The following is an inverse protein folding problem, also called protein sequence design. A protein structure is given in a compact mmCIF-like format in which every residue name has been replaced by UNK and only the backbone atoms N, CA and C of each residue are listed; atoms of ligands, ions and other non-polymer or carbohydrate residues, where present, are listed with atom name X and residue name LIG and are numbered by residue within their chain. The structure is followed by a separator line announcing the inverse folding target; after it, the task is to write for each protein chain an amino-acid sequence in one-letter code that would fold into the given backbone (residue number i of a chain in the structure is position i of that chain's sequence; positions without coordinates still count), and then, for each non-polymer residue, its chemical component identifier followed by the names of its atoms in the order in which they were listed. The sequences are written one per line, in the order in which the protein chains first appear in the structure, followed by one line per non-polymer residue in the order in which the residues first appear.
data_IF_030135174678
#
_entry.id   IF_030135174678
#
_cell.length_a   1.000
_cell.length_b   1.000
_cell.length_c   1.000
_cell.angle_alpha   90.00
_cell.angle_beta   90.00
_cell.angle_gamma   90.00
#
_symmetry.space_group_name_H-M   'P 1'
#
loop_
_entity.id
_entity.type
_entity.pdbx_description
1 polymer ?
#
# COMPACT_ATOMS: atom_id res chain seq x y z
N UNK A 1 7.42 -15.81 7.45
CA UNK A 1 7.88 -14.65 5.88
C UNK A 1 8.00 -13.63 6.41
N UNK A 2 8.90 -12.49 6.14
CA UNK A 2 9.05 -11.58 7.04
C UNK A 2 8.95 -10.49 5.73
N UNK A 3 8.43 -9.42 5.70
CA UNK A 3 8.07 -8.36 4.62
C UNK A 3 8.70 -7.02 5.45
N UNK A 4 9.00 -6.01 4.64
CA UNK A 4 9.65 -4.96 5.62
C UNK A 4 8.39 -3.70 4.76
N UNK A 5 7.49 -3.57 5.82
CA UNK A 5 6.39 -2.12 5.30
C UNK A 5 6.49 -0.93 5.71
N UNK A 6 6.28 -0.09 4.65
CA UNK A 6 6.27 1.45 4.69
C UNK A 6 4.94 1.73 5.12
N UNK A 7 4.59 2.49 5.78
CA UNK A 7 3.74 3.42 6.21
C UNK A 7 3.71 5.26 5.35
N UNK A 8 2.97 5.52 4.11
CA UNK A 8 2.90 7.14 3.66
C UNK A 8 1.73 7.08 4.56
N UNK A 9 1.65 8.06 5.01
CA UNK A 9 0.76 8.70 5.76
C UNK A 9 1.16 9.53 6.79
N UNK A 10 0.90 11.25 6.84
CA UNK A 10 0.52 12.28 7.52
C UNK A 10 -0.13 12.67 8.46
N UNK A 11 -0.84 11.66 8.90
CA UNK A 11 -1.67 11.51 10.31
C UNK A 11 -0.91 10.62 11.00
N UNK A 12 -0.20 10.95 11.98
CA UNK A 12 0.83 10.28 13.11
C UNK A 12 0.14 8.87 13.90
N UNK A 13 -1.63 9.91 14.37
CA UNK A 13 -1.91 8.36 15.34
C UNK A 13 -2.18 7.56 14.39
N UNK A 14 -2.49 7.96 12.94
CA UNK A 14 -3.08 6.47 12.01
C UNK A 14 -2.15 5.84 11.51
N UNK A 15 -0.81 6.31 11.73
CA UNK A 15 0.62 5.80 10.89
C UNK A 15 0.94 5.03 12.03
N UNK A 16 0.76 5.68 13.52
CA UNK A 16 1.32 4.81 14.12
C UNK A 16 0.60 3.56 14.55
N UNK A 17 -0.82 3.87 14.68
CA UNK A 17 -1.94 2.56 14.82
C UNK A 17 -1.47 1.31 13.31
N UNK A 18 -0.58 1.87 12.06
CA UNK A 18 -0.60 0.86 10.89
C UNK A 18 0.34 0.42 11.77
N UNK A 19 1.49 0.81 12.03
CA UNK A 19 2.82 0.28 12.52
C UNK A 19 2.87 -0.89 13.18
N UNK A 20 1.77 -0.17 14.23
CA UNK A 20 1.35 -1.24 15.79
C UNK A 20 0.86 -2.85 14.94
N UNK A 21 0.05 -2.42 14.08
CA UNK A 21 -0.32 -3.85 13.53
C UNK A 21 0.64 -4.65 12.50
N UNK A 22 1.12 -3.86 11.81
CA UNK A 22 2.40 -4.73 11.39
C UNK A 22 3.37 -5.18 11.97
N UNK A 23 3.52 -5.00 13.16
CA UNK A 23 4.43 -5.23 14.20
C UNK A 23 3.69 -6.56 14.45
N UNK A 24 2.70 -6.11 15.16
CA UNK A 24 2.08 -7.65 15.76
C UNK A 24 1.70 -8.91 14.70
N UNK A 25 1.94 -8.18 13.69
CA UNK A 25 1.51 -9.67 12.46
C UNK A 25 3.50 -10.28 12.44
N UNK A 26 3.83 -9.99 13.15
CA UNK A 26 5.30 -10.34 13.14
C UNK A 26 6.28 -9.53 11.49
N UNK A 27 5.41 -8.56 10.60
CA UNK A 27 6.63 -8.14 9.86
C UNK A 27 7.59 -6.29 10.05
N UNK A 28 7.73 -6.11 9.71
CA UNK A 28 8.82 -5.30 10.26
C UNK A 28 8.88 -3.99 9.49
N UNK A 29 8.02 -2.73 10.33
CA UNK A 29 7.45 -1.54 9.91
C UNK A 29 9.38 -0.63 9.18
N UNK A 30 9.11 -0.35 8.32
CA UNK A 30 10.11 0.49 7.45
C UNK A 30 10.35 1.78 8.02
N UNK A 31 9.20 2.50 8.22
CA UNK A 31 8.98 3.96 8.71
C UNK A 31 7.90 4.31 8.51
N UNK A 32 7.87 5.66 8.99
CA UNK A 32 6.62 6.69 8.62
C UNK A 32 7.30 7.61 7.72
N UNK A 33 6.81 7.91 6.39
CA UNK A 33 6.45 8.47 5.68
C UNK A 33 5.58 9.30 4.99
N UNK A 34 6.12 11.47 5.95
CA UNK A 34 4.83 11.91 5.57
C UNK A 34 4.48 12.90 4.10
N UNK A 35 5.61 12.66 3.35
CA UNK A 35 6.10 13.26 2.50
C UNK A 35 6.39 12.51 1.46
N UNK A 36 6.74 12.55 -0.18
CA UNK A 36 7.29 12.33 -0.86
C UNK A 36 9.12 11.72 -1.16
N UNK A 37 9.55 13.00 -0.89
CA UNK A 37 11.05 12.83 -0.22
C UNK A 37 11.08 11.57 0.68
N UNK A 38 10.86 11.58 2.25
CA UNK A 38 11.08 10.84 2.80
C UNK A 38 10.73 9.35 2.80
N UNK A 39 9.02 9.10 1.33
CA UNK A 39 9.03 8.04 1.21
C UNK A 39 9.84 7.31 0.08
N UNK A 40 10.40 8.14 -0.74
CA UNK A 40 11.25 7.70 -2.08
C UNK A 40 12.85 7.11 -1.38
N UNK A 41 13.15 7.94 -0.25
CA UNK A 41 14.46 7.30 0.49
C UNK A 41 14.23 6.34 1.18
N UNK A 42 13.16 5.64 1.58
CA UNK A 42 12.87 4.53 2.09
C UNK A 42 12.79 3.48 0.91
N UNK A 43 12.67 3.67 -0.07
CA UNK A 43 11.92 2.53 -1.03
C UNK A 43 12.73 1.73 -1.31
N UNK A 44 14.40 1.30 -1.46
CA UNK A 44 15.04 0.35 -1.31
C UNK A 44 15.06 -0.76 -0.16
N UNK A 45 14.56 -0.38 0.60
CA UNK A 45 14.16 -0.67 1.85
C UNK A 45 12.85 -1.66 2.16
N UNK A 46 12.00 -1.29 1.02
CA UNK A 46 10.57 -1.65 0.95
C UNK A 46 10.38 -2.57 0.34
N UNK A 47 9.63 -3.79 1.09
CA UNK A 47 8.54 -4.60 0.05
C UNK A 47 7.14 -4.44 -0.38
N UNK A 48 6.59 -3.61 1.05
CA UNK A 48 5.15 -3.79 0.91
C UNK A 48 4.80 -2.24 1.33
N UNK A 49 4.39 -1.31 0.28
CA UNK A 49 3.67 0.13 1.01
C UNK A 49 2.88 0.12 1.36
N UNK A 50 1.96 0.57 2.25
CA UNK A 50 0.55 1.58 2.39
C UNK A 50 0.87 3.05 1.97
N UNK A 51 -0.21 3.31 1.15
CA UNK A 51 -0.03 4.99 0.39
C UNK A 51 -0.87 5.41 0.54
N UNK A 52 -1.44 6.30 1.79
CA UNK A 52 -2.27 7.51 1.38
C UNK A 52 -2.01 8.27 0.39
N UNK A 53 -3.57 9.01 -0.44
CA UNK A 53 -3.16 9.87 -1.33
C UNK A 53 -2.81 11.78 -1.07
N UNK A 54 -3.24 12.08 -0.01
CA UNK A 54 -2.76 13.31 0.18
C UNK A 54 -1.87 13.20 1.89
N UNK A 55 -1.18 13.78 1.50
CA UNK A 55 -0.11 14.05 2.52
C UNK A 55 0.70 15.51 2.65
N UNK A 56 1.38 15.76 3.43
CA UNK A 56 2.12 16.85 3.76
C UNK A 56 2.48 18.00 2.71
N UNK A 57 2.67 17.15 1.47
CA UNK A 57 3.31 18.18 0.41
C UNK A 57 2.14 18.28 -0.57
N UNK A 58 1.09 17.93 -0.47
CA UNK A 58 -0.56 17.80 -1.50
C UNK A 58 -0.73 16.46 -1.61
N UNK A 59 -1.14 16.18 -3.22
CA UNK A 59 -1.86 15.42 -3.53
C UNK A 59 -0.72 14.33 -4.10
N UNK A 60 0.26 13.91 -3.43
CA UNK A 60 1.25 12.94 -3.76
C UNK A 60 1.26 11.59 -3.90
N UNK A 61 0.52 11.61 -3.30
CA UNK A 61 0.17 9.78 -2.82
C UNK A 61 0.45 9.24 -4.15
N UNK A 62 -0.51 9.50 -5.08
CA UNK A 62 -0.33 8.41 -6.21
C UNK A 62 1.29 8.56 -6.95
N UNK A 63 1.64 9.76 -7.27
CA UNK A 63 2.90 9.80 -8.01
C UNK A 63 4.15 8.37 -6.82
N UNK A 64 3.61 8.98 -5.81
CA UNK A 64 4.59 8.06 -4.72
C UNK A 64 4.35 6.43 -4.94
N UNK A 65 3.53 5.96 -5.20
CA UNK A 65 2.72 4.52 -5.50
C UNK A 65 3.26 4.19 -6.20
N UNK A 66 3.24 5.04 -7.42
CA UNK A 66 3.43 4.75 -8.76
C UNK A 66 5.10 4.32 -8.98
N UNK A 67 5.75 5.63 -8.45
CA UNK A 67 7.22 5.60 -8.65
C UNK A 67 7.62 3.99 -7.62
N UNK A 68 7.08 3.77 -6.41
CA UNK A 68 7.98 2.58 -5.77
C UNK A 68 7.15 1.95 -6.37
N UNK A 69 6.37 1.43 -6.71
CA UNK A 69 5.94 0.15 -8.04
C UNK A 69 6.58 -0.17 -9.13
N UNK A 70 6.69 0.51 -9.78
CA UNK A 70 6.61 1.07 -11.25
C UNK A 70 8.62 0.76 -11.34
N UNK A 71 9.53 1.87 -10.27
CA UNK A 71 10.72 1.80 -10.45
C UNK A 71 11.19 0.89 -9.19
N UNK A 72 10.78 0.42 -8.06
CA UNK A 72 11.31 -0.24 -7.17
C UNK A 72 11.01 -1.37 -7.00
N UNK A 73 9.66 -2.06 -7.40
CA UNK A 73 9.11 -3.35 -7.75
C UNK A 73 8.41 -3.28 -5.90
N UNK A 74 8.54 -2.56 -5.45
CA UNK A 74 7.66 -2.62 -4.14
C UNK A 74 5.87 -2.78 -4.62
N UNK A 75 5.48 -4.23 -3.63
CA UNK A 75 3.74 -4.13 -3.53
C UNK A 75 3.49 -2.78 -2.98
N UNK A 76 2.35 -2.19 -3.81
CA UNK A 76 1.54 -0.97 -3.19
C UNK A 76 0.04 -0.84 -3.15
N UNK A 77 -0.63 -0.73 -1.52
CA UNK A 77 -1.54 -0.82 -1.52
C UNK A 77 -2.06 0.77 -1.19
N UNK A 78 -3.40 1.11 -2.21
CA UNK A 78 -3.47 2.69 -1.55
C UNK A 78 -4.46 2.55 -0.64
N UNK A 79 -4.33 3.61 0.60
CA UNK A 79 -5.26 3.61 1.98
C UNK A 79 -6.02 5.36 1.86
N UNK A 80 -7.18 5.27 1.20
CA UNK A 80 -7.67 6.61 1.20
C UNK A 80 -9.30 6.80 1.29
N UNK A 81 -9.64 8.39 2.46
CA UNK A 81 -11.15 8.13 1.83
C UNK A 81 -11.77 8.60 0.65
N UNK A 82 -10.72 8.75 -0.33
CA UNK A 82 -11.35 8.96 -2.05
C UNK A 82 -11.19 7.96 -2.46
N UNK A 83 -11.68 6.92 -2.27
CA UNK A 83 -10.95 6.03 -3.84
C UNK A 83 -10.89 6.39 -5.01
N UNK A 84 -11.89 7.34 -5.21
CA UNK A 84 -12.58 7.64 -6.32
C UNK A 84 -11.24 8.86 -7.46
N UNK A 85 -10.52 9.15 -6.53
CA UNK A 85 -9.53 9.54 -7.04
C UNK A 85 -8.76 8.56 -8.07
N UNK A 86 -8.37 7.12 -7.66
CA UNK A 86 -7.36 6.27 -8.29
C UNK A 86 -8.28 5.97 -9.64
N UNK A 87 -9.88 6.22 -10.07
CA UNK A 87 -9.86 5.35 -11.00
C UNK A 87 -9.83 4.58 -11.25
N UNK A 88 -9.73 3.66 -12.85
CA UNK A 88 -9.04 2.55 -12.78
C UNK A 88 -7.87 2.15 -12.15
N UNK A 89 -7.53 2.49 -11.37
CA UNK A 89 -6.22 2.39 -10.52
C UNK A 89 -5.06 3.05 -11.48
N UNK A 90 -3.69 2.08 -10.66
CA UNK A 90 -2.77 3.35 -10.68
C UNK A 90 -1.73 1.38 -11.32
N UNK A 91 -1.22 1.35 -12.76
CA UNK A 91 -0.62 0.18 -13.05
C UNK A 91 0.83 0.14 -12.16
N UNK A 92 0.78 -1.49 -11.95
CA UNK A 92 1.60 -1.86 -10.78
C UNK A 92 1.24 -1.83 -9.43
N UNK A 93 0.32 -0.97 -9.21
CA UNK A 93 0.19 -0.96 -7.46
C UNK A 93 -1.09 -1.74 -7.52
N UNK A 94 -1.20 -2.47 -6.23
CA UNK A 94 -2.40 -3.71 -6.15
C UNK A 94 -3.54 -3.29 -5.87
N UNK A 95 -4.09 -2.52 -5.46
CA UNK A 95 -5.47 -1.63 -5.53
C UNK A 95 -5.61 -0.72 -4.08
N UNK A 96 -6.90 -0.72 -3.55
CA UNK A 96 -6.76 0.78 -2.76
C UNK A 96 -7.73 -0.18 -1.49
N UNK A 97 -7.63 0.39 -0.70
CA UNK A 97 -8.86 -0.25 0.80
C UNK A 97 -9.44 1.42 1.34
N UNK A 98 -10.94 1.51 1.10
CA UNK A 98 -10.74 3.04 1.54
C UNK A 98 -10.97 2.80 2.73
N UNK A 99 -10.77 4.20 3.29
CA UNK A 99 -11.57 5.22 4.73
C UNK A 99 -12.59 4.70 5.14
N UNK A 100 -12.62 5.22 6.35
CA UNK A 100 -11.99 4.01 7.89
C UNK A 100 -11.92 2.76 7.39
N UNK A 101 -10.59 2.55 7.78
CA UNK A 101 -10.12 0.90 7.66
C UNK A 101 -9.84 0.13 9.18
N UNK A 102 -10.40 -0.87 9.43
CA UNK A 102 -10.92 -1.49 10.58
C UNK A 102 -8.83 -2.20 10.94
N UNK A 103 -8.77 -2.50 12.00
CA UNK A 103 -7.92 -3.43 12.48
C UNK A 103 -7.67 -4.58 11.29
N UNK A 104 -9.01 -5.22 11.37
CA UNK A 104 -9.12 -6.45 10.91
C UNK A 104 -9.25 -6.62 9.40
N UNK A 105 -9.76 -5.49 8.46
CA UNK A 105 -9.44 -5.02 7.60
C UNK A 105 -8.00 -4.88 7.04
N UNK A 106 -7.23 -4.47 8.01
CA UNK A 106 -5.76 -3.90 7.64
C UNK A 106 -4.85 -5.33 7.67
N UNK A 107 -5.47 -6.01 8.47
CA UNK A 107 -4.56 -7.42 8.80
C UNK A 107 -5.06 -8.12 7.41
N UNK A 108 -6.21 -8.21 6.96
CA UNK A 108 -6.68 -9.09 5.88
C UNK A 108 -5.75 -8.55 4.66
N UNK A 109 -5.85 -7.03 4.60
CA UNK A 109 -4.87 -6.27 3.76
C UNK A 109 -4.03 -7.02 3.14
N UNK A 110 -3.03 -6.62 4.07
CA UNK A 110 -1.84 -7.11 4.37
C UNK A 110 -1.19 -8.36 4.30
N UNK A 111 -2.30 -9.41 4.79
CA UNK A 111 -1.77 -10.82 4.66
C UNK A 111 -2.51 -11.38 2.88
N UNK A 112 -2.65 -10.63 2.57
CA UNK A 112 -3.19 -10.83 0.77
C UNK A 112 -2.11 -10.11 0.52
N UNK A 113 -1.45 -9.12 0.65
CA UNK A 113 -0.15 -8.36 -0.21
C UNK A 113 0.75 -9.34 0.01
N UNK A 114 1.09 -9.68 1.13
CA UNK A 114 2.25 -10.58 1.60
C UNK A 114 2.07 -11.89 0.52
N UNK A 115 0.86 -12.59 0.81
CA UNK A 115 0.32 -13.43 -0.43
C UNK A 115 0.46 -12.94 -1.93
N UNK A 116 0.11 -12.00 -1.91
CA UNK A 116 0.48 -11.76 -3.56
C UNK A 116 2.06 -11.36 -4.13
N UNK A 117 2.67 -11.34 -2.75
CA UNK A 117 4.04 -10.32 -3.61
C UNK A 117 5.17 -12.02 -3.42
N UNK A 118 4.66 -13.27 -2.59
CA UNK A 118 5.14 -14.64 -2.56
C UNK A 118 4.92 -15.39 -4.32
N UNK A 119 3.50 -15.56 -3.81
CA UNK A 119 3.14 -16.20 -4.92
C UNK A 119 1.68 -16.49 -5.55
N UNK A 120 1.45 -14.99 -5.66
CA UNK A 120 -0.28 -14.51 -5.94
C UNK A 120 -1.47 -15.05 -5.40
N UNK A 121 -1.39 -16.26 -4.48
CA UNK A 121 -2.67 -16.44 -4.04
C UNK A 121 -2.96 -15.60 -2.32
N UNK A 122 -4.23 -15.44 -2.21
CA UNK A 122 -4.56 -15.27 -1.20
C UNK A 122 -6.69 -14.59 -1.50
N UNK A 123 -6.71 -14.18 -0.16
CA UNK A 123 -8.16 -13.83 0.14
C UNK A 123 -8.19 -12.60 0.04
N UNK A 124 -8.43 -11.44 -0.59
CA UNK A 124 -8.67 -9.90 -0.28
C UNK A 124 -9.76 -9.56 0.71
N UNK A 125 -9.96 -8.61 1.62
CA UNK A 125 -11.05 -8.33 2.12
C UNK A 125 -12.05 -7.66 1.39
N UNK A 126 -13.40 -8.13 1.64
CA UNK A 126 -14.09 -7.49 0.97
C UNK A 126 -14.23 -5.94 0.12
N UNK A 127 -13.62 -5.40 1.34
CA UNK A 127 -14.09 -3.85 0.67
C UNK A 127 -12.48 -3.52 0.10
N UNK A 128 -11.70 -4.18 -0.20
CA UNK A 128 -10.47 -3.85 -0.92
C UNK A 128 -10.71 -3.99 -2.41
N UNK A 129 -10.57 -2.93 -3.29
CA UNK A 129 -10.43 -2.82 -4.36
C UNK A 129 -9.65 -2.94 -5.30
N UNK A 130 -9.56 -4.45 -5.89
CA UNK A 130 -8.37 -4.43 -6.68
C UNK A 130 -7.96 -3.71 -8.09
N UNK A 131 -7.15 -3.35 -8.46
CA UNK A 131 -6.53 -2.69 -9.35
C UNK A 131 -7.13 -3.96 -10.76
N UNK A 132 -7.75 -3.94 -11.36
CA UNK A 132 -7.98 -5.14 -12.64
C UNK A 132 -7.07 -5.93 -13.58
N UNK A 133 -6.16 -5.08 -13.65
CA UNK A 133 -5.08 -5.33 -14.56
C UNK A 133 -3.86 -5.99 -13.38
N UNK A 134 -3.49 -7.31 -14.09
CA UNK A 134 -2.70 -7.96 -13.75
C UNK A 134 -0.95 -8.15 -14.36
N UNK A 135 -0.92 -7.09 -14.88
CA UNK A 135 0.43 -7.29 -15.85
C UNK A 135 -0.32 -7.52 -17.37
N UNK A 136 0.84 -7.90 -18.19
CA UNK A 136 0.62 -8.21 -19.68
C UNK A 136 -0.19 -9.14 -19.83
N UNK A 137 -0.32 -10.27 -18.99
CA UNK A 137 -0.86 -11.49 -19.14
C UNK A 137 -2.30 -10.92 -18.79
N UNK A 138 -2.71 -10.72 -17.68
CA UNK A 138 -3.94 -10.09 -16.76
C UNK A 138 -4.57 -9.09 -17.93
N UNK A 139 -4.18 -7.84 -18.36
CA UNK A 139 -4.75 -6.89 -18.91
C UNK A 139 -4.76 -7.01 -19.81
N UNK A 140 -4.72 -8.16 -20.80
CA UNK A 140 -5.67 -8.35 -22.47
C UNK A 140 -6.03 -9.68 -22.25
N UNK A 141 -6.69 -9.91 -21.35
CA UNK A 141 -7.54 -11.53 -21.13
C UNK A 141 -8.68 -11.18 -20.73
#
# INVERSE_FOLDING_TARGET
MTCRILVVEDEIFVAAEIEYVISEMGHEPVGIAADRRTALSLALDTDIALVDLNLQDGPTGMAIGRILAQTHGVTVLFMTANPAQLGEGIPGTLGVLPKPVTDKELKQALEFAVAHRLDGDGHPPKRLQLFGWTGPLGAGV
#
